data_IF_757007451727
#
_entry.id   IF_757007451727
#
_cell.length_a   1.000
_cell.length_b   1.000
_cell.length_c   1.000
_cell.angle_alpha   90.00
_cell.angle_beta   90.00
_cell.angle_gamma   90.00
#
_symmetry.space_group_name_H-M   'P 1'
#
loop_
_entity.id
_entity.type
_entity.pdbx_description
1 polymer ?
#
# COMPACT_ATOMS: atom_id res chain seq x y z
N UNK A 1 -6.35 -2.73 19.38
CA UNK A 1 -5.57 -4.05 20.43
C UNK A 1 -3.95 -3.93 19.85
N UNK A 2 -3.24 -4.72 20.42
CA UNK A 2 -2.02 -4.86 19.74
C UNK A 2 -2.09 -5.50 18.46
N UNK A 3 -2.96 -5.93 18.22
CA UNK A 3 -2.86 -7.46 16.75
C UNK A 3 -3.02 -5.85 15.66
N UNK A 4 -4.20 -4.76 15.85
CA UNK A 4 -4.45 -4.07 15.29
C UNK A 4 -3.14 -3.21 14.64
N UNK A 5 -2.35 -2.65 15.48
CA UNK A 5 -1.00 -1.79 15.36
C UNK A 5 -0.16 -2.85 14.05
N UNK A 6 -0.36 -4.17 14.51
CA UNK A 6 0.94 -5.25 14.51
C UNK A 6 0.16 -5.41 12.64
N UNK A 7 -1.00 -5.58 12.45
CA UNK A 7 -1.53 -5.60 11.26
C UNK A 7 -1.11 -4.47 10.26
N UNK A 8 -1.62 -3.37 11.25
CA UNK A 8 -1.75 -2.19 9.84
C UNK A 8 -0.55 -1.52 9.56
N UNK A 9 0.95 -1.81 10.43
CA UNK A 9 2.21 -1.32 9.89
C UNK A 9 2.31 -2.35 9.01
N UNK A 10 2.29 -3.78 9.19
CA UNK A 10 2.93 -4.89 7.93
C UNK A 10 1.85 -4.67 6.87
N UNK A 11 0.86 -4.66 6.97
CA UNK A 11 0.19 -4.33 5.40
C UNK A 11 -0.15 -3.15 4.91
N UNK A 12 0.45 -2.28 5.60
CA UNK A 12 0.69 -0.50 4.85
C UNK A 12 2.21 -0.69 3.85
N UNK A 13 2.91 -1.54 4.66
CA UNK A 13 4.29 -1.47 4.30
C UNK A 13 3.70 -2.84 2.71
N UNK A 14 3.21 -3.29 2.95
CA UNK A 14 2.94 -4.27 1.93
C UNK A 14 2.13 -3.50 0.59
N UNK A 15 1.33 -3.14 0.95
CA UNK A 15 0.62 -2.00 -0.08
C UNK A 15 1.44 -0.83 -0.88
N UNK A 16 2.38 -0.32 0.21
CA UNK A 16 3.06 0.84 -0.44
C UNK A 16 3.87 0.10 -1.46
N UNK A 17 4.71 -1.09 -1.25
CA UNK A 17 5.43 -1.87 -2.22
C UNK A 17 4.88 -1.98 -3.42
N UNK A 18 3.84 -2.63 -3.05
CA UNK A 18 2.81 -2.91 -4.34
C UNK A 18 2.60 -1.38 -5.44
N UNK A 19 2.45 -0.29 -4.76
CA UNK A 19 2.03 0.98 -5.38
C UNK A 19 3.42 1.41 -6.03
N UNK A 20 4.61 1.44 -5.11
CA UNK A 20 6.10 1.60 -6.30
C UNK A 20 6.19 0.74 -7.12
N UNK A 21 6.05 -0.66 -7.26
CA UNK A 21 6.10 -1.57 -8.18
C UNK A 21 5.09 -1.38 -9.43
N UNK A 22 3.83 -0.63 -9.54
CA UNK A 22 2.95 -0.06 -10.69
C UNK A 22 3.71 1.05 -10.86
N UNK A 23 4.06 1.78 -9.73
CA UNK A 23 4.47 3.51 -10.04
C UNK A 23 5.96 3.31 -10.99
N UNK A 24 6.85 2.24 -10.87
CA UNK A 24 7.77 1.93 -11.67
C UNK A 24 7.57 1.25 -13.00
N UNK A 25 6.36 0.79 -13.64
CA UNK A 25 5.69 -0.16 -14.73
C UNK A 25 7.08 -1.18 -14.20
N UNK A 26 6.61 -1.74 -13.45
CA UNK A 26 7.29 -3.77 -13.16
C UNK A 26 6.14 -4.20 -13.58
N UNK A 27 5.30 -3.87 -13.12
CA UNK A 27 3.78 -4.77 -13.96
C UNK A 27 2.43 -4.40 -13.97
N UNK A 28 1.68 -4.52 -14.54
CA UNK A 28 0.17 -4.15 -14.02
C UNK A 28 -0.30 -3.78 -13.05
N UNK A 29 -1.34 -3.62 -12.56
CA UNK A 29 -2.21 -3.40 -11.44
C UNK A 29 -2.71 -4.90 -10.82
N UNK A 30 -4.04 -5.23 -11.85
CA UNK A 30 -4.04 -6.58 -12.10
C UNK A 30 -3.12 -8.15 -12.52
N UNK A 31 -1.80 -7.66 -12.59
CA UNK A 31 -0.74 -8.72 -12.49
C UNK A 31 -0.01 -8.83 -10.70
N UNK A 32 -0.33 -7.35 -10.27
CA UNK A 32 0.41 -7.63 -9.00
C UNK A 32 -0.50 -8.30 -8.08
N UNK A 33 -1.70 -7.85 -8.11
CA UNK A 33 -2.81 -8.50 -7.41
C UNK A 33 -3.05 -10.06 -7.42
N UNK A 34 -3.02 -10.18 -8.66
CA UNK A 34 -2.80 -11.34 -9.00
C UNK A 34 -1.68 -12.69 -8.73
N UNK A 35 -0.61 -12.05 -9.03
CA UNK A 35 0.75 -12.68 -7.88
C UNK A 35 0.87 -12.54 -6.27
N UNK A 36 0.28 -11.70 -5.89
CA UNK A 36 -0.36 -11.61 -4.29
C UNK A 36 -1.33 -12.74 -3.48
N UNK A 37 -2.08 -12.52 -4.63
CA UNK A 37 -3.34 -13.48 -4.60
C UNK A 37 -3.21 -15.03 -4.67
N UNK A 38 -2.42 -15.53 -5.73
CA UNK A 38 -2.21 -16.78 -5.96
C UNK A 38 -0.60 -17.15 -6.02
N UNK A 39 0.35 -16.07 -5.86
CA UNK A 39 1.63 -16.59 -5.70
C UNK A 39 1.86 -16.60 -4.32
N UNK A 40 1.39 -16.09 -3.61
CA UNK A 40 1.93 -15.86 -1.79
C UNK A 40 0.68 -16.05 -1.19
N UNK A 41 -1.07 -16.50 -1.71
CA UNK A 41 -1.79 -16.78 -0.53
C UNK A 41 -2.82 -15.80 -0.16
N UNK A 42 -2.12 -14.03 -0.26
CA UNK A 42 -2.66 -12.93 0.26
C UNK A 42 -4.44 -13.12 -0.06
N UNK A 43 -5.40 -12.94 1.20
CA UNK A 43 -6.69 -12.97 0.86
C UNK A 43 -7.02 -12.09 0.12
N UNK A 44 -6.65 -11.11 -0.30
CA UNK A 44 -6.36 -10.35 -1.27
C UNK A 44 -4.99 -9.35 -2.21
N UNK A 45 -5.82 -9.11 -3.44
CA UNK A 45 -4.72 -8.09 -4.17
C UNK A 45 -3.81 -6.75 -3.29
N UNK A 46 -2.68 -6.63 -2.99
CA UNK A 46 -2.81 -5.41 -2.49
C UNK A 46 -3.00 -3.69 -2.96
N UNK A 47 -3.01 -3.34 -3.96
CA UNK A 47 -3.70 -2.39 -4.67
C UNK A 47 -5.28 -2.57 -4.15
N UNK A 48 -5.90 -3.67 -4.73
CA UNK A 48 -7.38 -3.62 -4.57
C UNK A 48 -7.43 -3.58 -2.36
N UNK A 49 -6.89 -4.00 -2.05
CA UNK A 49 -6.96 -3.92 -0.55
C UNK A 49 -6.79 -2.48 -0.47
N UNK A 50 -5.67 -1.50 -0.58
CA UNK A 50 -5.08 -0.21 -0.46
C UNK A 50 -6.56 0.51 -1.14
N UNK A 51 -7.19 0.42 -2.12
CA UNK A 51 -8.33 1.06 -2.26
C UNK A 51 -9.78 0.81 -1.48
N UNK A 52 -9.65 -0.28 -0.97
CA UNK A 52 -10.83 -0.99 0.24
C UNK A 52 -10.70 -0.14 1.47
N UNK A 53 -9.13 0.06 1.90
CA UNK A 53 -8.98 0.60 3.25
C UNK A 53 -9.15 2.12 3.08
N UNK A 54 -9.09 2.77 1.92
CA UNK A 54 -8.76 4.15 1.65
C UNK A 54 -7.17 4.68 1.82
N UNK A 55 -6.96 5.24 0.49
CA UNK A 55 -5.36 5.56 0.38
C UNK A 55 -5.09 6.45 1.64
N UNK A 56 -6.08 7.40 1.33
CA UNK A 56 -5.83 8.90 2.75
C UNK A 56 -5.45 7.83 3.66
N UNK A 57 -6.09 7.34 4.65
CA UNK A 57 -6.13 6.38 5.92
C UNK A 57 -4.08 5.56 5.96
N UNK A 58 -3.78 4.83 4.53
CA UNK A 58 -2.72 4.35 3.85
C UNK A 58 -1.34 5.36 4.20
N UNK A 59 -1.77 6.46 3.55
CA UNK A 59 -0.75 6.98 3.79
C UNK A 59 -0.34 7.70 4.67
N UNK A 60 -1.21 8.26 5.67
CA UNK A 60 -1.50 8.92 7.08
C UNK A 60 -0.97 7.76 8.33
N UNK A 61 -1.10 6.26 7.91
CA UNK A 61 -0.48 5.56 8.37
C UNK A 61 1.13 5.28 8.25
N UNK A 62 1.88 5.61 6.97
CA UNK A 62 2.60 5.37 6.65
C UNK A 62 3.94 6.43 6.95
N UNK A 63 2.90 7.64 6.92
CA UNK A 63 3.54 9.19 7.45
C UNK A 63 3.30 9.33 8.80
N UNK A 64 2.57 8.45 9.62
CA UNK A 64 3.00 8.51 11.09
C UNK A 64 4.27 7.44 11.10
N UNK A 65 4.30 6.22 10.38
CA UNK A 65 5.64 5.70 10.88
C UNK A 65 7.08 6.15 10.45
N UNK A 66 6.57 6.91 9.44
CA UNK A 66 7.63 7.65 9.09
C UNK A 66 8.27 8.59 9.79
N UNK A 67 7.59 9.47 10.67
CA UNK A 67 7.73 10.56 11.56
C UNK A 67 7.99 9.84 12.95
N UNK A 68 7.14 8.90 13.21
CA UNK A 68 7.98 7.94 14.85
C UNK A 68 9.76 7.86 14.24
N UNK A 69 10.07 7.12 12.87
CA UNK A 69 11.28 6.22 12.89
C UNK A 69 12.20 7.10 12.27
N UNK A 70 11.64 8.06 11.23
CA UNK A 70 12.80 9.32 10.41
C UNK A 70 13.69 7.84 9.68
N UNK A 71 12.91 7.23 8.96
CA UNK A 71 13.69 5.86 8.08
C UNK A 71 12.85 6.31 7.09
N UNK A 72 13.67 6.64 6.22
CA UNK A 72 13.16 6.12 4.38
C UNK A 72 12.50 4.75 4.34
N UNK A 73 12.58 3.86 4.99
CA UNK A 73 11.81 2.54 5.33
C UNK A 73 10.74 3.01 4.75
N UNK A 74 9.77 3.83 5.62
CA UNK A 74 8.69 4.20 5.81
C UNK A 74 8.05 5.17 4.73
N UNK A 75 9.25 5.62 4.11
CA UNK A 75 8.69 6.71 3.21
C UNK A 75 7.18 6.60 2.12
N UNK A 76 6.12 6.86 2.17
CA UNK A 76 4.98 7.01 1.57
C UNK A 76 5.29 7.06 -0.19
N UNK A 77 4.84 6.19 -1.00
CA UNK A 77 5.00 6.26 -2.70
C UNK A 77 4.61 7.72 -2.71
N UNK A 78 4.81 7.76 -3.91
CA UNK A 78 4.33 9.02 -4.93
C UNK A 78 3.22 8.66 -5.27
N UNK A 79 3.09 7.38 -5.90
CA UNK A 79 1.63 7.38 -6.46
C UNK A 79 0.50 6.45 -5.38
N UNK A 80 0.61 6.84 -4.31
CA UNK A 80 -0.22 6.51 -2.81
C UNK A 80 -0.32 8.42 -2.62
N UNK A 81 0.34 9.17 -2.47
CA UNK A 81 -0.10 10.45 -2.09
C UNK A 81 -0.38 10.89 -3.16
N UNK A 82 -0.07 10.97 -4.90
CA UNK A 82 -1.42 11.75 -6.08
C UNK A 82 -2.71 10.62 -5.93
N UNK A 83 -2.65 9.37 -5.62
CA UNK A 83 -4.03 8.77 -5.32
C UNK A 83 -4.84 9.49 -4.34
N UNK A 84 -4.24 9.84 -3.04
CA UNK A 84 -5.02 10.18 -2.02
C UNK A 84 -5.95 11.61 -2.51
N UNK A 85 -4.81 12.55 -3.53
CA UNK A 85 -5.00 13.81 -3.77
C UNK A 85 -5.93 13.75 -4.37
N UNK A 86 -6.08 12.97 -5.26
CA UNK A 86 -6.83 12.53 -6.66
C UNK A 86 -8.18 11.98 -6.91
N UNK A 87 -8.49 11.04 -5.04
CA UNK A 87 -9.41 10.18 -4.85
C UNK A 87 -9.66 9.16 -5.69
N UNK A 88 -7.96 9.00 -6.27
CA UNK A 88 -7.89 7.65 -7.77
C UNK A 88 -7.79 6.57 -7.20
N UNK A 89 -8.70 5.73 -7.77
CA UNK A 89 -8.11 3.97 -7.56
C UNK A 89 -6.88 3.40 -8.30
N UNK A 90 -6.23 2.45 -7.31
CA UNK A 90 -4.98 1.74 -7.80
C UNK A 90 -5.38 0.71 -8.28
N UNK A 91 -6.08 0.03 -8.16
CA UNK A 91 -6.66 -1.13 -9.13
C UNK A 91 -7.44 -1.26 -10.32
N UNK A 92 -7.54 -0.06 -10.94
CA UNK A 92 -8.14 -0.06 -11.63
C UNK A 92 -7.45 -0.21 -13.01
#
# INVERSE_FOLDING_TARGET
VLGTQIVERVVAMLMNEAADALQLNIASAKDLDLAMTKGVNYPKGLLAWADEWGVEKLVSILDGLYNDYHEDRYRTSVLLRKAALDSRKLSA
#
